data_IF_713686645818
#
_entry.id   IF_713686645818
#
_cell.length_a   1.000
_cell.length_b   1.000
_cell.length_c   1.000
_cell.angle_alpha   90.00
_cell.angle_beta   90.00
_cell.angle_gamma   90.00
#
_symmetry.space_group_name_H-M   'P 1'
#
loop_
_entity.id
_entity.type
_entity.pdbx_description
1 polymer ?
#
# COMPACT_ATOMS: atom_id res chain seq x y z
N UNK A 1 8.25 0.22 10.14
CA UNK A 1 8.19 0.05 8.32
C UNK A 1 8.54 1.28 7.92
N UNK A 2 8.54 2.38 8.76
CA UNK A 2 9.10 3.79 8.13
C UNK A 2 10.11 4.24 7.48
N UNK A 3 11.46 3.59 7.61
CA UNK A 3 12.48 3.91 7.46
C UNK A 3 12.71 3.47 6.20
N UNK A 4 12.17 2.96 5.53
CA UNK A 4 12.79 2.14 3.99
C UNK A 4 11.97 3.05 2.84
N UNK A 5 11.47 4.09 3.10
CA UNK A 5 10.93 5.07 1.62
C UNK A 5 11.75 6.16 1.73
N UNK A 6 12.65 6.01 -0.09
CA UNK A 6 13.77 6.64 -0.47
C UNK A 6 13.42 8.10 -0.57
N UNK A 7 14.45 8.42 -0.19
CA UNK A 7 15.03 10.39 -0.87
C UNK A 7 14.18 10.65 -2.09
N UNK A 8 13.55 11.42 -1.78
CA UNK A 8 13.05 12.19 -2.99
C UNK A 8 14.22 13.74 -3.15
N UNK A 9 14.54 13.68 -4.28
CA UNK A 9 15.91 15.07 -4.64
C UNK A 9 15.93 16.12 -3.93
N UNK A 10 16.18 16.86 -3.21
CA UNK A 10 16.62 18.07 -2.97
C UNK A 10 17.18 18.83 -3.94
N UNK A 11 16.06 20.05 -4.27
CA UNK A 11 16.67 20.90 -5.19
C UNK A 11 16.94 22.26 -4.37
N UNK A 12 17.96 22.97 -4.36
CA UNK A 12 19.04 23.97 -3.59
C UNK A 12 17.89 24.81 -3.20
N UNK A 13 18.68 25.49 -2.17
CA UNK A 13 18.73 26.70 -1.17
C UNK A 13 19.15 27.64 -1.65
N UNK A 14 18.55 29.20 -1.99
CA UNK A 14 19.04 30.13 -2.27
C UNK A 14 18.34 31.38 -1.02
N UNK A 15 19.56 31.93 -0.44
CA UNK A 15 18.99 32.75 0.86
C UNK A 15 18.40 34.02 0.66
N UNK A 16 17.07 34.42 1.39
CA UNK A 16 16.66 35.71 2.26
C UNK A 16 16.70 36.81 1.86
N UNK A 17 15.07 37.00 2.03
CA UNK A 17 15.13 38.89 1.80
C UNK A 17 13.48 38.74 2.47
N UNK A 18 13.69 39.70 3.66
CA UNK A 18 12.56 40.11 4.93
C UNK A 18 11.44 40.69 3.78
N UNK A 19 10.29 39.99 4.16
CA UNK A 19 8.56 40.55 3.98
C UNK A 19 7.75 39.84 4.72
N UNK A 20 7.27 40.00 5.73
CA UNK A 20 5.90 39.36 6.57
C UNK A 20 4.70 39.46 5.35
N UNK A 21 4.48 38.16 4.72
CA UNK A 21 3.38 38.15 4.16
C UNK A 21 2.88 36.26 5.12
N UNK A 22 2.11 36.68 6.00
CA UNK A 22 1.87 35.61 6.71
C UNK A 22 1.26 34.47 5.75
N UNK A 23 1.49 33.43 4.81
CA UNK A 23 1.53 32.65 3.96
C UNK A 23 0.13 32.19 5.01
N UNK A 24 -0.44 32.46 4.78
CA UNK A 24 -2.22 31.44 5.45
C UNK A 24 -1.79 29.67 4.82
N UNK A 25 -0.82 29.04 5.75
CA UNK A 25 -0.49 27.56 5.59
C UNK A 25 -1.75 26.75 4.99
N UNK A 26 -2.13 26.56 4.25
CA UNK A 26 -3.07 25.38 4.10
C UNK A 26 -3.11 23.88 4.63
N UNK A 27 -4.17 23.88 5.41
CA UNK A 27 -3.96 22.91 6.73
C UNK A 27 -3.48 21.50 5.87
N UNK A 28 -3.94 21.02 4.99
CA UNK A 28 -4.04 19.73 3.80
C UNK A 28 -2.26 19.80 3.72
N UNK A 29 -1.05 20.93 3.08
CA UNK A 29 -0.07 20.95 3.27
C UNK A 29 0.69 20.73 4.15
N UNK A 30 0.22 21.30 5.22
CA UNK A 30 0.79 21.16 6.45
C UNK A 30 0.64 19.55 7.26
N UNK A 31 -0.38 19.10 7.09
CA UNK A 31 -0.60 18.22 7.09
C UNK A 31 0.12 17.02 6.63
N UNK A 32 0.28 17.09 5.40
CA UNK A 32 1.47 16.50 4.11
C UNK A 32 2.57 16.69 4.66
N UNK A 33 3.66 17.93 4.65
CA UNK A 33 4.86 18.11 5.32
C UNK A 33 5.24 17.29 6.76
N UNK A 34 4.29 17.89 7.50
CA UNK A 34 4.42 16.45 8.99
C UNK A 34 4.24 15.30 8.58
N UNK A 35 3.65 14.35 8.04
CA UNK A 35 3.32 13.27 7.39
C UNK A 35 4.83 12.64 7.09
N UNK A 36 5.49 13.71 5.88
CA UNK A 36 6.47 13.06 5.29
C UNK A 36 7.80 13.35 5.87
N UNK A 37 7.78 13.98 7.21
CA UNK A 37 8.90 14.64 8.35
C UNK A 37 8.88 12.96 9.28
N UNK A 38 7.28 12.89 9.75
CA UNK A 38 7.20 11.77 10.41
C UNK A 38 7.81 10.19 9.60
N UNK A 39 7.58 9.79 8.26
CA UNK A 39 8.02 9.07 7.46
C UNK A 39 9.42 8.95 7.59
N UNK A 40 10.56 10.30 7.59
CA UNK A 40 11.61 10.29 7.77
C UNK A 40 12.72 9.74 8.98
N UNK A 41 11.96 10.56 10.08
CA UNK A 41 12.30 9.90 11.64
C UNK A 41 11.70 9.29 12.51
N UNK A 42 10.54 9.13 12.20
CA UNK A 42 9.43 8.34 12.62
C UNK A 42 9.15 8.87 14.32
N UNK A 43 9.26 10.60 14.37
CA UNK A 43 8.72 11.27 15.38
C UNK A 43 7.45 10.91 15.43
N UNK A 44 6.70 9.95 16.47
CA UNK A 44 5.47 10.42 17.36
C UNK A 44 4.77 11.82 17.17
N UNK A 45 5.45 12.92 17.10
CA UNK A 45 4.74 14.61 17.77
C UNK A 45 4.25 14.55 15.85
N UNK A 46 5.34 14.63 15.32
CA UNK A 46 4.76 14.28 14.01
C UNK A 46 3.85 14.19 12.86
N UNK A 47 3.50 12.70 13.86
CA UNK A 47 2.33 11.89 13.34
C UNK A 47 1.24 12.61 13.73
N UNK A 48 0.89 12.76 14.95
CA UNK A 48 0.09 13.58 15.88
C UNK A 48 -0.20 15.44 15.08
N UNK A 49 0.80 15.76 15.09
CA UNK A 49 0.34 17.04 14.67
C UNK A 49 0.37 17.47 12.92
N UNK A 50 0.42 16.09 12.42
CA UNK A 50 -0.48 15.67 10.82
C UNK A 50 -1.61 15.56 10.80
N UNK A 51 -1.77 14.74 11.97
CA UNK A 51 -3.53 14.30 12.23
C UNK A 51 -4.56 15.67 12.91
N UNK A 52 -3.39 16.02 13.89
CA UNK A 52 -4.39 17.51 13.86
C UNK A 52 -4.64 18.29 12.68
N UNK A 53 -3.49 18.87 11.88
CA UNK A 53 -3.87 20.02 10.55
C UNK A 53 -4.52 19.35 9.91
N UNK A 54 -5.12 17.95 9.50
CA UNK A 54 -5.76 17.07 8.63
C UNK A 54 -7.44 17.29 9.62
N UNK A 55 -7.15 17.20 10.95
CA UNK A 55 -8.72 17.35 11.38
C UNK A 55 -9.08 18.53 10.74
N UNK A 56 -8.23 19.73 11.11
CA UNK A 56 -8.33 21.30 10.60
C UNK A 56 -8.38 21.34 9.48
N UNK A 57 -8.58 21.09 8.65
CA UNK A 57 -8.39 21.01 7.02
C UNK A 57 -10.77 20.68 6.87
N UNK A 58 -10.44 19.28 7.40
CA UNK A 58 -11.95 19.08 7.47
C UNK A 58 -12.85 19.81 7.60
N UNK A 59 -12.71 20.64 9.27
CA UNK A 59 -13.27 22.52 9.90
C UNK A 59 -13.40 23.19 8.76
N UNK A 60 -12.42 23.45 8.10
CA UNK A 60 -12.46 24.69 7.07
C UNK A 60 -12.84 24.27 5.79
N UNK A 61 -12.32 23.26 5.10
CA UNK A 61 -13.29 22.83 3.77
C UNK A 61 -14.77 22.33 3.94
N UNK A 62 -15.58 23.08 3.27
CA UNK A 62 -16.69 23.04 2.86
C UNK A 62 -17.14 21.19 2.16
N UNK A 63 -18.11 20.60 2.55
CA UNK A 63 -18.15 19.02 1.90
C UNK A 63 -17.90 19.65 0.71
N UNK A 64 -18.63 20.36 -0.26
CA UNK A 64 -18.76 20.00 -1.69
C UNK A 64 -17.20 20.57 -2.36
N UNK A 65 -15.71 20.57 -1.67
CA UNK A 65 -14.68 20.75 -2.06
C UNK A 65 -13.60 19.78 -1.87
N UNK A 66 -13.34 19.09 -2.74
CA UNK A 66 -12.21 18.08 -3.23
C UNK A 66 -11.61 17.86 -1.75
N UNK A 67 -10.98 19.11 -1.29
CA UNK A 67 -9.91 19.12 -0.18
C UNK A 67 -10.56 18.30 1.11
N UNK A 68 -12.02 18.74 1.32
CA UNK A 68 -12.83 18.00 2.72
C UNK A 68 -12.25 16.40 2.36
N UNK A 69 -13.09 15.62 1.30
CA UNK A 69 -12.36 14.54 1.04
C UNK A 69 -11.09 13.96 0.75
N UNK A 70 -10.04 14.92 0.35
CA UNK A 70 -8.54 14.46 0.68
C UNK A 70 -8.00 14.64 1.98
N UNK A 71 -8.66 15.29 2.87
CA UNK A 71 -8.28 15.67 4.59
C UNK A 71 -8.87 14.38 5.54
N UNK A 72 -10.23 13.46 5.16
CA UNK A 72 -10.91 12.56 5.59
C UNK A 72 -10.00 11.66 4.70
N UNK A 73 -9.43 11.41 3.81
CA UNK A 73 -8.37 10.32 3.40
C UNK A 73 -7.34 10.61 3.95
N UNK A 74 -6.79 11.60 4.04
CA UNK A 74 -5.21 11.88 5.25
C UNK A 74 -5.45 11.41 6.57
N UNK A 75 -6.61 11.60 7.20
CA UNK A 75 -6.74 11.24 8.45
C UNK A 75 -6.90 9.13 8.41
N UNK A 76 -7.65 8.73 7.46
CA UNK A 76 -7.58 7.13 6.92
C UNK A 76 -6.23 7.26 6.80
N UNK A 77 -5.27 7.59 6.58
CA UNK A 77 -4.27 6.92 6.26
C UNK A 77 -2.98 7.01 7.76
N UNK A 78 -3.07 8.41 8.42
CA UNK A 78 -2.61 8.74 9.64
C UNK A 78 -2.84 7.95 10.06
N UNK A 79 -4.63 7.42 10.96
CA UNK A 79 -4.85 6.44 11.89
C UNK A 79 -4.00 5.01 11.72
N UNK A 80 -4.35 4.78 10.72
CA UNK A 80 -3.45 3.60 10.15
C UNK A 80 -2.23 3.72 10.37
N UNK A 81 -1.11 4.56 9.97
CA UNK A 81 0.24 4.40 10.32
C UNK A 81 0.49 4.17 12.07
N UNK A 82 -0.65 5.01 12.58
CA UNK A 82 -0.64 5.06 14.04
C UNK A 82 -1.15 3.91 14.69
N UNK A 83 -1.74 2.77 13.99
CA UNK A 83 -2.12 1.85 14.29
C UNK A 83 -0.44 0.67 13.90
N UNK A 84 -0.20 0.83 12.59
CA UNK A 84 1.11 0.23 12.62
C UNK A 84 2.15 0.40 13.77
N UNK A 85 2.44 1.25 14.06
CA UNK A 85 3.51 1.89 15.30
C UNK A 85 2.92 0.58 16.23
N UNK A 86 1.29 1.45 16.80
CA UNK A 86 1.60 1.23 18.08
C UNK A 86 0.42 -0.30 18.61
N UNK A 87 -0.06 -0.71 17.29
CA UNK A 87 -1.11 -2.04 17.48
C UNK A 87 -2.32 -1.26 18.20
N UNK A 88 -2.59 -0.29 17.85
CA UNK A 88 -4.27 0.04 19.17
C UNK A 88 -5.45 -0.01 18.05
N UNK A 89 -6.27 -0.73 18.86
CA UNK A 89 -7.09 -1.26 17.76
C UNK A 89 -8.00 -0.05 17.37
N UNK A 90 -8.47 0.82 18.45
CA UNK A 90 -9.46 1.90 17.85
C UNK A 90 -8.67 3.03 16.80
N UNK A 91 -7.47 3.03 16.45
CA UNK A 91 -6.67 3.87 15.41
C UNK A 91 -7.25 3.35 14.35
N UNK A 92 -7.02 1.47 13.72
CA UNK A 92 -7.81 0.51 13.13
C UNK A 92 -9.63 1.45 12.31
N UNK A 93 -10.02 1.35 13.35
CA UNK A 93 -11.75 1.30 13.13
C UNK A 93 -11.63 2.69 12.78
N UNK A 94 -10.88 3.98 13.23
CA UNK A 94 -11.29 5.29 12.55
C UNK A 94 -10.52 5.40 11.71
N UNK A 95 -9.13 4.64 11.11
CA UNK A 95 -8.80 4.63 9.57
C UNK A 95 -9.77 4.50 8.55
N UNK A 96 -10.48 3.18 8.74
CA UNK A 96 -11.88 2.36 7.86
C UNK A 96 -12.96 3.44 8.05
N UNK A 97 -13.24 4.14 9.12
CA UNK A 97 -14.48 5.16 9.21
C UNK A 97 -13.75 6.66 8.56
N UNK A 98 -12.99 6.99 8.67
CA UNK A 98 -12.68 8.28 7.87
C UNK A 98 -12.37 7.90 6.59
N UNK A 99 -12.02 6.60 6.36
CA UNK A 99 -11.71 6.41 4.45
C UNK A 99 -13.41 5.81 3.98
N UNK A 100 -13.86 5.77 4.49
CA UNK A 100 -15.48 5.50 4.35
C UNK A 100 -15.90 6.64 3.97
N UNK A 101 -15.84 7.78 4.85
CA UNK A 101 -16.21 9.24 4.40
C UNK A 101 -15.56 9.22 3.68
N UNK A 102 -14.21 9.82 3.49
CA UNK A 102 -13.82 10.56 2.05
C UNK A 102 -14.23 9.89 0.96
N UNK A 103 -14.26 8.67 0.40
CA UNK A 103 -15.08 8.03 -0.46
C UNK A 103 -16.82 8.66 -0.88
N UNK A 104 -17.55 8.32 0.07
CA UNK A 104 -18.81 8.96 0.29
C UNK A 104 -18.68 10.78 0.08
N UNK A 105 -17.83 11.27 0.28
CA UNK A 105 -17.96 12.56 0.67
C UNK A 105 -17.04 12.89 -0.72
N UNK A 106 -16.54 12.60 -1.72
CA UNK A 106 -15.97 12.82 -3.02
C UNK A 106 -16.61 13.52 -3.74
N UNK A 107 -16.25 14.83 -4.48
CA UNK A 107 -17.61 15.37 -5.06
C UNK A 107 -17.65 14.44 -6.57
N UNK A 108 -18.71 14.60 -7.62
CA UNK A 108 -18.05 13.90 -8.67
C UNK A 108 -17.32 14.11 -9.59
N UNK A 109 -16.54 13.85 -10.21
CA UNK A 109 -15.18 14.28 -11.26
C UNK A 109 -13.99 14.16 -10.00
N UNK A 110 -13.59 13.93 -8.35
CA UNK A 110 -13.09 14.06 -8.18
C UNK A 110 -11.46 13.13 -8.94
N UNK A 111 -10.41 14.49 -9.11
CA UNK A 111 -9.11 13.67 -9.33
C UNK A 111 -8.80 12.65 -8.19
N UNK A 112 -8.95 12.80 -7.21
CA UNK A 112 -8.10 11.61 -6.34
C UNK A 112 -9.00 10.70 -5.37
N UNK A 113 -10.14 10.64 -6.44
CA UNK A 113 -11.17 9.32 -5.73
C UNK A 113 -10.96 7.76 -5.64
N UNK A 114 -9.29 7.42 -6.39
CA UNK A 114 -8.71 7.12 -6.49
C UNK A 114 -7.86 6.20 -5.23
N UNK A 115 -7.57 7.63 -5.07
CA UNK A 115 -6.46 7.87 -3.51
C UNK A 115 -7.25 7.38 -1.98
N UNK A 116 -8.57 8.18 -2.32
CA UNK A 116 -9.64 7.93 -1.27
C UNK A 116 -9.50 6.17 -1.22
N UNK A 117 -10.07 5.29 -2.30
CA UNK A 117 -10.72 4.17 -2.47
C UNK A 117 -9.28 3.30 -1.98
N UNK A 118 -8.29 3.43 -2.33
CA UNK A 118 -7.41 2.93 -2.15
C UNK A 118 -6.83 2.82 -0.74
N UNK A 119 -7.21 4.05 0.00
CA UNK A 119 -6.64 4.39 1.54
C UNK A 119 -7.40 3.41 2.35
N UNK A 120 -8.91 3.46 1.81
CA UNK A 120 -9.73 2.94 2.57
C UNK A 120 -9.33 1.25 2.34
N UNK A 121 -8.91 0.69 1.25
CA UNK A 121 -9.27 -0.71 0.86
C UNK A 121 -7.40 -0.97 1.80
N UNK A 122 -6.54 -0.16 1.93
CA UNK A 122 -5.05 -0.49 2.47
C UNK A 122 -5.96 -0.78 4.16
N UNK A 123 -6.50 0.15 4.65
CA UNK A 123 -6.98 0.29 6.10
C UNK A 123 -8.16 -1.55 6.22
N UNK A 124 -8.84 -1.52 5.24
CA UNK A 124 -9.62 -3.12 5.35
C UNK A 124 -8.75 -4.42 5.22
N UNK A 125 -8.16 -3.95 4.62
CA UNK A 125 -6.74 -5.24 4.25
C UNK A 125 -5.91 -5.53 5.78
N UNK A 126 -5.80 -4.28 6.66
CA UNK A 126 -5.35 -4.70 7.52
C UNK A 126 -6.24 -5.05 8.90
N UNK A 127 -7.59 -4.35 8.78
CA UNK A 127 -8.33 -5.16 9.33
C UNK A 127 -8.48 -7.07 9.35
N UNK A 128 -8.65 -6.68 8.18
CA UNK A 128 -8.56 -8.62 7.82
C UNK A 128 -7.87 -9.62 8.01
N UNK A 129 -6.59 -8.46 8.37
CA UNK A 129 -4.87 -9.32 8.79
C UNK A 129 -5.37 -9.65 10.20
N UNK A 130 -5.96 -9.16 10.88
CA UNK A 130 -6.18 -8.84 12.83
C UNK A 130 -7.63 -9.87 12.87
N UNK A 131 -8.64 -9.97 12.24
CA UNK A 131 -9.89 -10.25 12.47
C UNK A 131 -9.80 -11.40 11.78
N UNK A 132 -9.30 -11.39 10.28
CA UNK A 132 -10.38 -12.41 9.34
C UNK A 132 -11.30 -12.38 8.81
N UNK A 133 -11.60 -11.32 9.25
CA UNK A 133 -13.00 -11.24 8.90
C UNK A 133 -13.52 -10.76 7.29
N UNK A 134 -14.41 -11.59 6.54
CA UNK A 134 -14.22 -11.94 5.21
C UNK A 134 -14.85 -10.98 3.99
N UNK A 135 -15.55 -10.13 5.13
CA UNK A 135 -16.31 -8.96 4.86
C UNK A 135 -15.41 -7.80 3.94
N UNK A 136 -14.31 -7.78 5.19
CA UNK A 136 -13.31 -6.66 5.08
C UNK A 136 -12.75 -7.01 3.88
N UNK A 137 -11.95 -8.12 3.63
CA UNK A 137 -11.14 -8.41 2.35
C UNK A 137 -12.16 -8.15 1.21
N UNK A 138 -12.96 -8.47 1.08
CA UNK A 138 -14.13 -8.87 0.08
C UNK A 138 -14.52 -7.27 -0.40
N UNK A 139 -14.51 -6.18 0.63
CA UNK A 139 -14.74 -4.73 0.55
C UNK A 139 -13.41 -4.07 -0.24
N UNK A 140 -12.05 -4.63 0.63
CA UNK A 140 -10.82 -4.11 0.02
C UNK A 140 -10.85 -4.56 -1.13
N UNK A 141 -10.86 -5.81 -1.85
CA UNK A 141 -10.78 -6.36 -3.19
C UNK A 141 -11.71 -5.49 -4.41
N UNK A 142 -13.01 -5.00 -3.58
CA UNK A 142 -14.10 -4.22 -4.74
C UNK A 142 -13.53 -2.87 -5.01
N UNK A 143 -13.09 -2.27 -3.52
CA UNK A 143 -11.99 -0.94 -3.69
C UNK A 143 -10.95 -0.91 -4.75
N UNK A 144 -10.16 -1.82 -4.74
CA UNK A 144 -8.81 -1.96 -5.57
C UNK A 144 -9.39 -2.39 -6.71
N UNK A 145 -10.14 -2.53 -7.32
CA UNK A 145 -11.17 -2.64 -8.46
C UNK A 145 -11.30 -1.83 -9.41
N UNK A 146 -11.99 -1.20 -8.41
CA UNK A 146 -12.46 0.27 -8.24
C UNK A 146 -11.91 1.24 -8.71
N UNK A 147 -10.60 1.51 -7.94
CA UNK A 147 -9.53 2.31 -7.99
C UNK A 147 -8.66 1.92 -9.66
N UNK A 148 -8.81 0.41 -10.03
CA UNK A 148 -8.15 0.11 -11.13
C UNK A 148 -8.66 0.47 -12.86
N UNK A 149 -10.25 0.68 -12.62
CA UNK A 149 -11.04 1.18 -13.47
C UNK A 149 -11.70 2.94 -13.95
N UNK A 150 -11.21 3.22 -12.76
CA UNK A 150 -11.27 4.85 -13.14
C UNK A 150 -10.14 5.43 -13.24
N UNK A 151 -9.10 4.50 -13.33
CA UNK A 151 -7.65 5.24 -13.56
C UNK A 151 -7.24 5.12 -15.09
N UNK A 152 -6.75 6.12 -15.37
CA UNK A 152 -6.23 6.23 -16.76
C UNK A 152 -5.28 5.16 -17.50
N UNK A 153 -5.20 4.45 -18.34
CA UNK A 153 -4.42 3.48 -18.81
C UNK A 153 -3.27 4.43 -19.80
N UNK A 154 -2.49 4.79 -18.58
CA UNK A 154 -0.89 5.35 -19.10
C UNK A 154 0.56 4.39 -19.14
N UNK A 155 1.63 5.06 -20.41
CA UNK A 155 2.64 4.28 -20.38
C UNK A 155 3.60 4.43 -19.29
N UNK A 156 3.93 2.96 -19.07
CA UNK A 156 4.47 2.54 -17.78
C UNK A 156 5.37 3.83 -16.85
N UNK A 157 5.80 4.46 -17.26
CA UNK A 157 6.80 5.68 -16.85
C UNK A 157 5.81 5.95 -15.94
N UNK A 158 4.52 6.56 -16.62
CA UNK A 158 4.03 7.80 -15.83
C UNK A 158 2.50 7.14 -15.03
N UNK A 159 2.72 5.57 -15.11
CA UNK A 159 2.03 4.70 -14.21
C UNK A 159 1.97 4.23 -12.74
N UNK A 160 3.29 4.78 -12.38
CA UNK A 160 3.52 4.11 -10.70
C UNK A 160 2.32 4.34 -9.58
N UNK A 161 1.26 4.86 -9.51
CA UNK A 161 -0.05 5.04 -8.81
C UNK A 161 -0.68 3.38 -9.33
N UNK A 162 -0.89 3.17 -10.58
CA UNK A 162 -1.40 2.11 -11.21
C UNK A 162 -0.67 0.61 -10.98
N UNK A 163 0.26 0.66 -10.92
CA UNK A 163 1.47 -0.55 -10.39
C UNK A 163 1.33 -0.84 -9.40
N UNK A 164 1.17 0.00 -8.13
CA UNK A 164 0.90 0.28 -7.16
C UNK A 164 -0.28 -0.49 -6.43
N UNK A 165 -1.50 -0.48 -7.27
CA UNK A 165 -2.71 -0.71 -7.42
C UNK A 165 -2.60 -2.01 -7.61
N UNK A 166 -2.35 -2.65 -8.66
CA UNK A 166 -2.08 -3.89 -9.47
C UNK A 166 -1.03 -4.85 -7.94
N UNK A 167 -0.33 -4.41 -7.53
CA UNK A 167 0.54 -5.07 -6.75
C UNK A 167 -0.62 -5.28 -5.50
N UNK A 168 -1.07 -4.19 -4.63
CA UNK A 168 -2.07 -4.40 -3.61
C UNK A 168 -3.43 -4.73 -4.01
N UNK A 169 -3.79 -5.26 -5.08
CA UNK A 169 -4.96 -5.78 -5.54
C UNK A 169 -4.41 -7.73 -5.35
N UNK A 170 -3.37 -7.46 -6.07
CA UNK A 170 -2.49 -8.71 -6.25
C UNK A 170 -2.35 -9.29 -5.00
N UNK A 171 -2.29 -8.59 -3.73
CA UNK A 171 -2.07 -8.85 -2.53
C UNK A 171 -3.02 -9.45 -1.27
N UNK A 172 -4.33 -8.70 -1.68
CA UNK A 172 -5.66 -8.69 -1.50
C UNK A 172 -5.99 -10.36 -1.43
N UNK A 173 -6.05 -10.49 -3.29
CA UNK A 173 -6.35 -11.56 -3.74
C UNK A 173 -5.66 -12.54 -2.97
N UNK A 174 -4.09 -12.41 -2.92
CA UNK A 174 -3.28 -13.83 -2.38
C UNK A 174 -3.92 -14.27 -0.92
N UNK A 175 -4.23 -13.34 -0.44
CA UNK A 175 -4.53 -13.61 1.56
C UNK A 175 -5.95 -13.90 1.54
N UNK A 176 -7.25 -13.65 0.38
CA UNK A 176 -8.42 -14.20 0.47
C UNK A 176 -8.33 -15.90 -0.18
N UNK A 177 -7.51 -15.88 -1.47
CA UNK A 177 -6.90 -17.13 -2.16
C UNK A 177 -6.53 -18.29 -1.11
N UNK A 178 -5.84 -17.86 -0.73
CA UNK A 178 -4.77 -18.94 0.46
C UNK A 178 -5.86 -19.36 1.60
N UNK A 179 -6.85 -18.69 2.30
CA UNK A 179 -7.50 -18.73 3.30
C UNK A 179 -8.67 -19.52 2.47
N UNK A 180 -8.97 -19.66 1.50
CA UNK A 180 -10.13 -20.04 0.69
C UNK A 180 -9.61 -21.73 -0.08
N UNK A 181 -8.41 -21.44 -0.13
CA UNK A 181 -7.77 -22.30 -0.64
C UNK A 181 -8.14 -22.34 -2.14
N UNK A 182 -8.53 -21.40 -3.02
CA UNK A 182 -8.96 -21.36 -4.19
C UNK A 182 -7.96 -20.71 -5.06
N UNK A 183 -7.85 -22.01 -6.16
CA UNK A 183 -6.79 -21.88 -6.88
C UNK A 183 -7.09 -20.50 -8.34
N UNK A 184 -8.41 -20.10 -8.72
CA UNK A 184 -8.64 -19.45 -9.17
C UNK A 184 -8.76 -17.92 -8.77
N UNK A 185 -8.66 -17.51 -7.51
CA UNK A 185 -8.58 -16.27 -6.57
C UNK A 185 -6.76 -16.34 -6.83
N UNK A 186 -6.32 -17.38 -6.69
CA UNK A 186 -4.61 -16.95 -6.74
C UNK A 186 -4.09 -17.37 -8.27
N UNK A 187 -4.86 -17.32 -9.12
CA UNK A 187 -4.34 -17.01 -10.30
C UNK A 187 -4.60 -15.69 -10.78
N UNK A 188 -5.70 -15.30 -10.42
CA UNK A 188 -5.67 -13.91 -10.42
C UNK A 188 -5.04 -13.27 -9.42
N UNK A 189 -4.56 -13.14 -8.39
CA UNK A 189 -3.36 -12.68 -7.88
C UNK A 189 -2.25 -12.65 -8.64
N UNK A 190 -2.12 -13.67 -8.93
CA UNK A 190 -0.49 -14.06 -9.84
C UNK A 190 -0.61 -13.04 -10.96
N UNK A 191 -2.15 -12.88 -11.83
CA UNK A 191 -2.04 -11.97 -13.12
C UNK A 191 -2.04 -10.47 -12.92
N UNK A 192 -2.27 -10.07 -11.69
CA UNK A 192 -1.97 -8.25 -10.94
C UNK A 192 -0.53 -8.66 -10.64
N UNK A 193 -0.30 -9.61 -10.18
CA UNK A 193 1.11 -9.24 -9.49
C UNK A 193 2.07 -9.39 -10.70
N UNK A 194 2.01 -10.16 -11.86
CA UNK A 194 2.87 -10.30 -13.24
C UNK A 194 2.73 -8.54 -13.39
N UNK A 195 1.43 -8.21 -13.79
CA UNK A 195 0.97 -6.72 -14.63
C UNK A 195 1.93 -5.70 -13.89
N UNK A 196 1.80 -5.80 -12.32
CA UNK A 196 2.97 -4.71 -11.71
C UNK A 196 4.31 -5.08 -11.79
N UNK A 197 4.45 -6.46 -11.92
CA UNK A 197 6.44 -6.58 -11.95
C UNK A 197 6.92 -6.15 -13.26
N UNK A 198 6.16 -6.32 -14.44
CA UNK A 198 6.07 -5.99 -15.58
C UNK A 198 6.54 -4.48 -15.69
N UNK A 199 6.30 -3.55 -15.20
CA UNK A 199 5.91 -2.31 -15.15
C UNK A 199 6.86 -2.07 -14.05
N UNK A 200 7.41 -2.39 -13.71
CA UNK A 200 8.39 -1.78 -12.45
C UNK A 200 9.92 -1.99 -12.83
N UNK A 201 10.41 -0.81 -12.98
CA UNK A 201 12.33 -1.02 -13.45
C UNK A 201 12.56 -1.75 -11.83
N UNK A 202 13.78 -2.35 -12.42
CA UNK A 202 14.79 -3.39 -11.66
C UNK A 202 15.43 -2.24 -10.61
N UNK A 203 15.76 -1.05 -10.78
CA UNK A 203 16.30 -0.89 -9.54
C UNK A 203 15.07 0.16 -8.23
N UNK A 204 14.11 -0.05 -8.64
CA UNK A 204 12.48 0.69 -8.08
C UNK A 204 13.05 0.00 -6.70
N UNK A 205 12.44 1.11 -6.03
CA UNK A 205 12.84 0.29 -3.84
C UNK A 205 11.62 -0.75 -3.83
N UNK A 206 10.31 -0.79 -4.64
CA UNK A 206 9.17 -1.94 -4.90
C UNK A 206 9.51 -2.78 -5.52
N UNK A 207 10.66 -3.13 -6.59
CA UNK A 207 10.93 -4.12 -7.24
C UNK A 207 10.68 -5.78 -6.27
N UNK A 208 11.91 -5.63 -5.49
CA UNK A 208 11.85 -6.76 -4.71
C UNK A 208 10.42 -7.61 -3.73
N UNK A 209 9.57 -6.30 -3.62
CA UNK A 209 8.68 -6.82 -2.87
C UNK A 209 7.19 -7.68 -3.64
N UNK A 210 7.38 -7.00 -4.54
CA UNK A 210 6.27 -6.92 -6.69
C UNK A 210 6.89 -8.53 -6.29
N UNK A 211 8.48 -8.88 -6.66
CA UNK A 211 8.69 -10.25 -6.62
C UNK A 211 8.34 -11.04 -5.94
N UNK A 212 8.60 -10.73 -4.44
CA UNK A 212 8.00 -11.91 -3.13
C UNK A 212 6.18 -11.74 -3.26
N UNK A 213 5.76 -10.72 -3.78
CA UNK A 213 3.97 -10.81 -4.25
C UNK A 213 3.91 -11.80 -5.19
N UNK A 214 4.33 -11.72 -6.07
CA UNK A 214 4.28 -12.87 -7.31
C UNK A 214 4.64 -14.29 -6.65
N UNK A 215 5.74 -14.64 -6.00
CA UNK A 215 6.14 -15.70 -5.68
C UNK A 215 5.52 -16.58 -4.48
N UNK A 216 4.54 -15.30 -3.65
CA UNK A 216 3.26 -15.65 -2.66
C UNK A 216 2.39 -16.24 -3.91
N UNK A 217 1.96 -15.64 -4.61
CA UNK A 217 0.36 -16.31 -5.61
C UNK A 217 0.75 -17.34 -6.34
N UNK A 218 2.37 -17.66 -6.69
CA UNK A 218 2.69 -18.36 -7.54
C UNK A 218 2.98 -20.21 -6.63
N UNK A 219 3.80 -19.69 -5.32
CA UNK A 219 3.26 -20.69 -4.05
C UNK A 219 1.95 -21.19 -3.95
N UNK A 220 0.98 -20.01 -3.54
CA UNK A 220 -0.46 -20.50 -3.42
C UNK A 220 -1.11 -21.61 -4.32
N UNK A 221 -1.00 -21.38 -5.96
CA UNK A 221 -1.38 -22.02 -6.64
C UNK A 221 -0.72 -23.38 -6.35
N UNK A 222 0.73 -23.69 -6.15
CA UNK A 222 1.28 -24.84 -6.05
C UNK A 222 0.73 -25.55 -4.74
N UNK A 223 0.27 -24.97 -3.91
CA UNK A 223 -0.59 -25.61 -2.65
C UNK A 223 -1.59 -26.23 -3.11
N UNK A 224 -2.14 -25.38 -4.03
CA UNK A 224 -3.77 -26.07 -4.26
C UNK A 224 -3.53 -26.92 -5.19
N UNK A 225 -2.39 -27.45 -6.04
CA UNK A 225 -2.43 -28.36 -6.68
C UNK A 225 -1.54 -28.03 -8.41
N UNK A 226 -1.04 -26.90 -8.19
CA UNK A 226 -0.70 -26.65 -9.63
C UNK A 226 0.58 -26.31 -9.47
N UNK A 227 1.57 -27.54 -10.02
CA UNK A 227 3.04 -28.00 -8.99
C UNK A 227 4.12 -27.18 -10.27
N UNK A 228 3.61 -27.11 -11.21
CA UNK A 228 4.33 -26.10 -12.58
C UNK A 228 4.24 -25.16 -11.77
N UNK A 229 3.73 -24.35 -11.19
CA UNK A 229 4.39 -23.06 -10.53
C UNK A 229 5.67 -23.27 -9.50
N UNK A 230 5.79 -24.38 -9.53
CA UNK A 230 6.99 -24.40 -8.06
C UNK A 230 8.61 -23.83 -8.53
N UNK A 231 9.12 -23.81 -9.58
CA UNK A 231 9.82 -23.59 -10.15
C UNK A 231 10.45 -21.74 -10.15
N UNK A 232 9.02 -21.52 -10.82
CA UNK A 232 8.85 -19.73 -10.73
C UNK A 232 8.52 -18.97 -9.67
N UNK A 233 8.02 -20.17 -8.50
CA UNK A 233 7.83 -19.63 -7.25
C UNK A 233 9.50 -19.37 -6.67
N UNK A 234 10.03 -20.12 -6.60
CA UNK A 234 11.36 -20.34 -6.26
C UNK A 234 12.74 -18.90 -6.99
N UNK A 235 12.52 -18.99 -8.07
CA UNK A 235 12.97 -17.91 -8.73
C UNK A 235 12.51 -16.43 -7.96
N UNK A 236 10.82 -16.40 -8.01
CA UNK A 236 10.76 -14.91 -7.49
C UNK A 236 11.27 -15.00 -6.10
N UNK A 237 11.17 -15.89 -5.11
CA UNK A 237 11.84 -15.65 -3.83
C UNK A 237 13.19 -14.98 -3.80
N UNK A 238 14.01 -16.14 -4.59
CA UNK A 238 15.23 -15.78 -4.88
C UNK A 238 16.33 -14.91 -5.34
N UNK A 239 15.14 -14.20 -6.67
CA UNK A 239 15.36 -12.48 -7.13
C UNK A 239 14.91 -11.79 -5.76
N UNK A 240 13.68 -11.73 -5.68
CA UNK A 240 13.63 -10.71 -4.13
C UNK A 240 14.05 -10.67 -3.21
N UNK A 241 15.09 -11.77 -2.56
CA UNK A 241 16.22 -12.39 -1.67
C UNK A 241 17.34 -11.27 -1.87
N UNK A 242 17.87 -11.51 -3.03
CA UNK A 242 19.27 -10.79 -3.68
C UNK A 242 19.19 -9.45 -3.71
N UNK A 243 17.91 -8.94 -4.11
CA UNK A 243 17.88 -7.53 -4.00
C UNK A 243 16.98 -6.41 -3.01
N UNK A 244 16.63 -7.31 -1.94
CA UNK A 244 16.38 -7.23 -0.69
C UNK A 244 17.49 -6.43 0.01
N UNK A 245 17.85 -5.23 0.88
CA UNK A 245 18.76 -4.59 1.50
C UNK A 245 19.25 -6.13 2.83
N UNK A 246 20.06 -6.26 3.72
CA UNK A 246 20.35 -7.07 4.33
C UNK A 246 19.99 -6.99 5.04
N UNK A 247 20.01 -6.00 5.59
CA UNK A 247 19.08 -5.29 7.35
C UNK A 247 17.43 -5.02 7.21
N UNK A 248 16.83 -5.66 6.16
CA UNK A 248 15.51 -5.32 5.54
C UNK A 248 14.55 -6.29 6.50
N UNK A 249 13.57 -5.72 7.21
CA UNK A 249 12.87 -6.54 8.37
C UNK A 249 12.31 -7.88 7.89
N UNK A 250 11.60 -7.51 6.64
CA UNK A 250 11.45 -8.83 5.60
C UNK A 250 12.06 -9.96 5.38
N UNK A 251 13.50 -9.44 4.93
CA UNK A 251 14.50 -10.57 5.02
C UNK A 251 14.33 -11.82 5.29
N UNK A 252 14.11 -12.07 6.74
CA UNK A 252 14.58 -13.47 7.39
C UNK A 252 13.40 -14.02 6.64
N UNK A 253 11.89 -13.27 6.16
CA UNK A 253 11.30 -14.11 6.14
C UNK A 253 10.48 -15.07 4.74
N UNK A 254 11.36 -13.84 3.95
CA UNK A 254 11.82 -14.50 2.91
C UNK A 254 12.76 -15.63 2.54
N UNK A 255 13.80 -15.47 3.19
CA UNK A 255 14.87 -16.89 3.31
C UNK A 255 13.74 -18.20 3.81
N UNK A 256 13.14 -17.55 5.16
CA UNK A 256 12.58 -18.96 5.61
C UNK A 256 11.75 -19.29 4.50
N UNK A 257 10.89 -18.90 3.79
CA UNK A 257 9.89 -19.13 2.49
C UNK A 257 11.08 -19.94 1.39
N UNK A 258 11.83 -19.18 1.11
CA UNK A 258 12.38 -20.01 0.08
C UNK A 258 13.44 -21.17 0.27
N UNK A 259 13.35 -21.78 1.81
CA UNK A 259 14.24 -22.39 2.08
C UNK A 259 12.40 -23.77 2.10
N UNK A 260 11.59 -23.07 2.62
CA UNK A 260 10.51 -24.23 2.47
C UNK A 260 9.90 -24.83 0.63
N UNK A 261 10.38 -23.77 -0.01
CA UNK A 261 10.48 -24.09 -1.35
C UNK A 261 11.15 -25.11 -2.17
N UNK A 262 12.50 -24.79 -1.38
CA UNK A 262 13.40 -26.00 -1.76
C UNK A 262 13.53 -27.41 -1.24
N UNK A 263 13.11 -27.33 -0.11
CA UNK A 263 12.46 -28.22 0.80
C UNK A 263 11.44 -28.90 -0.30
N UNK A 264 9.91 -28.74 -0.32
CA UNK A 264 9.58 -29.21 -1.17
C UNK A 264 9.76 -29.48 -2.05
N UNK A 265 10.49 -28.58 -3.32
CA UNK A 265 11.06 -29.38 -4.54
C UNK A 265 12.00 -30.77 -4.34
N UNK A 266 12.82 -30.82 -4.08
CA UNK A 266 13.21 -31.54 -3.39
C UNK A 266 12.29 -33.43 -3.07
N UNK A 267 11.36 -32.95 -2.65
CA UNK A 267 10.17 -34.05 -2.15
C UNK A 267 9.71 -34.82 -3.55
N UNK A 268 9.68 -33.93 -4.61
CA UNK A 268 9.23 -33.81 -6.14
C UNK A 268 9.77 -34.07 -7.08
N UNK A 269 11.43 -33.91 -7.17
CA UNK A 269 12.10 -34.60 -8.32
C UNK A 269 12.87 -35.34 -7.55
N UNK A 270 12.18 -36.63 -7.60
CA UNK A 270 12.81 -38.04 -7.87
C UNK A 270 13.05 -38.92 -8.63
#
# INVERSE_FOLDING_TARGET
MAKWFGRSKSRGNDKAGDAAESEHLEPLGVSDDLRLAYGRTGDPKLLRGSMQAAELAVEVYPVTDFRHAAALSSLCMLHRLSWERDRDAPDLIKAIDYGRQAVDKSPPGDPELSRHMSSLATALQEAYDRTKDEESIDEAIALYRGCLDIMPVRAAAQNEERVAQESNLANALLRKGRVLNDGAILNEAAAHARAALRDTPDDHPMHPFRLVNLGGALLGLVQTGHPEHMAAAEDMYARGLRELPERHPARPGVEQTLAVIKGLRRQFEV
#
